data_IF_605937974341
#
_entry.id   IF_605937974341
#
_cell.length_a   1.000
_cell.length_b   1.000
_cell.length_c   1.000
_cell.angle_alpha   90.00
_cell.angle_beta   90.00
_cell.angle_gamma   90.00
#
_symmetry.space_group_name_H-M   'P 1'
#
loop_
_entity.id
_entity.type
_entity.pdbx_description
1 polymer ?
#
# COMPACT_ATOMS: atom_id res chain seq x y z
N UNK A 1 -19.80 13.58 47.44
CA UNK A 1 -19.92 13.17 46.46
C UNK A 1 -20.57 13.98 45.27
N UNK A 2 -20.26 14.06 44.03
CA UNK A 2 -20.60 14.12 42.94
C UNK A 2 -19.80 15.28 42.10
N UNK A 3 -19.30 15.03 41.45
CA UNK A 3 -18.44 16.22 40.64
C UNK A 3 -18.98 16.18 39.05
N UNK A 4 -19.50 17.28 38.71
CA UNK A 4 -19.98 17.14 37.20
C UNK A 4 -19.09 17.20 36.45
N UNK A 5 -18.36 16.69 36.13
CA UNK A 5 -17.42 16.84 34.52
C UNK A 5 -18.32 17.20 33.59
N UNK A 6 -18.18 18.60 33.33
CA UNK A 6 -19.05 18.76 32.10
C UNK A 6 -17.86 18.74 31.10
N UNK A 7 -18.32 17.10 30.30
CA UNK A 7 -17.20 17.17 28.81
C UNK A 7 -17.53 18.14 28.20
N UNK A 8 -16.58 18.83 27.78
CA UNK A 8 -16.48 19.77 26.62
C UNK A 8 -16.13 18.97 25.53
N UNK A 9 -16.79 18.05 24.67
CA UNK A 9 -16.38 17.68 23.51
C UNK A 9 -16.20 18.85 22.70
N UNK A 10 -14.63 18.67 22.52
CA UNK A 10 -14.00 19.56 21.42
C UNK A 10 -14.48 19.09 20.03
N UNK A 11 -14.96 20.20 18.92
CA UNK A 11 -15.66 19.73 17.93
C UNK A 11 -14.84 19.54 17.02
N UNK A 12 -14.25 17.73 16.78
CA UNK A 12 -13.24 17.32 16.19
C UNK A 12 -13.17 18.27 14.99
N UNK A 13 -12.29 18.35 14.11
CA UNK A 13 -12.06 18.67 13.36
C UNK A 13 -12.65 18.60 11.93
N UNK A 14 -14.35 19.35 11.23
CA UNK A 14 -15.08 18.86 10.47
C UNK A 14 -14.06 18.04 9.12
N UNK A 15 -14.62 16.49 9.89
CA UNK A 15 -13.87 15.59 8.70
C UNK A 15 -14.24 15.33 7.54
N UNK A 16 -15.17 16.28 7.31
CA UNK A 16 -15.49 16.50 5.64
C UNK A 16 -14.32 17.15 4.98
N UNK A 17 -13.07 18.19 5.67
CA UNK A 17 -12.09 18.74 4.74
C UNK A 17 -11.22 17.41 4.53
N UNK A 18 -11.47 16.02 5.25
CA UNK A 18 -10.74 15.14 4.71
C UNK A 18 -11.40 14.48 3.11
N UNK A 19 -12.12 15.05 2.87
CA UNK A 19 -13.40 14.58 2.05
C UNK A 19 -13.15 15.49 0.35
N UNK A 20 -12.41 16.19 0.08
CA UNK A 20 -11.79 16.53 -0.76
C UNK A 20 -10.83 15.48 -1.65
N UNK A 21 -11.37 15.97 -3.18
CA UNK A 21 -10.59 14.40 -4.07
C UNK A 21 -8.54 15.38 -4.49
N UNK A 22 -8.34 15.46 -3.27
CA UNK A 22 -6.91 16.73 -3.73
C UNK A 22 -5.50 15.52 -4.10
N UNK A 23 -5.32 14.55 -4.19
CA UNK A 23 -3.74 13.68 -4.55
C UNK A 23 -4.26 12.55 -4.97
N UNK A 24 -4.68 12.43 -6.21
CA UNK A 24 -4.80 11.40 -7.24
C UNK A 24 -3.64 10.41 -6.92
N UNK A 25 -2.52 11.09 -6.17
CA UNK A 25 -1.45 10.04 -6.14
C UNK A 25 -0.97 10.75 -4.54
N UNK A 26 -0.92 10.00 -3.39
CA UNK A 26 0.19 10.67 -2.40
C UNK A 26 1.39 9.15 -2.40
N UNK A 27 2.72 9.92 -2.56
CA UNK A 27 3.80 9.64 -2.43
C UNK A 27 4.38 9.22 -1.25
N UNK A 28 5.25 8.27 -1.18
CA UNK A 28 5.96 7.56 0.00
C UNK A 28 7.29 8.09 0.12
N UNK A 29 7.98 9.18 0.73
CA UNK A 29 9.03 9.48 0.83
C UNK A 29 10.35 7.89 1.12
N UNK A 30 10.97 8.42 0.05
CA UNK A 30 12.02 6.84 0.23
C UNK A 30 12.07 6.74 1.59
N UNK A 31 11.65 4.84 1.25
CA UNK A 31 11.39 4.52 2.54
C UNK A 31 12.56 3.73 2.88
N UNK A 32 13.19 3.75 4.00
CA UNK A 32 14.29 3.44 5.00
C UNK A 32 14.08 1.62 4.91
N UNK A 33 12.82 1.82 4.88
CA UNK A 33 12.05 -0.03 5.32
C UNK A 33 11.62 -0.97 4.26
N UNK A 34 12.49 -1.35 3.69
CA UNK A 34 12.08 -2.65 2.87
C UNK A 34 11.49 -3.83 3.37
N UNK A 35 10.04 -4.39 3.04
CA UNK A 35 9.68 -5.81 3.58
C UNK A 35 9.96 -6.89 2.48
N UNK A 36 9.42 -8.37 3.12
CA UNK A 36 9.35 -9.25 1.76
C UNK A 36 8.00 -9.50 1.87
N UNK A 37 7.81 -10.06 0.71
CA UNK A 37 6.14 -10.78 0.41
C UNK A 37 6.04 -11.45 -0.49
N UNK A 38 5.44 -12.50 -0.41
CA UNK A 38 5.01 -13.41 -1.55
C UNK A 38 4.69 -13.20 -2.92
N UNK A 39 4.80 -12.95 -3.69
CA UNK A 39 3.81 -12.84 -5.19
C UNK A 39 2.81 -14.09 -5.61
N UNK A 40 1.63 -13.19 -5.53
CA UNK A 40 0.70 -14.33 -5.86
C UNK A 40 0.80 -14.91 -7.20
N UNK A 41 0.70 -16.67 -6.99
CA UNK A 41 1.12 -17.20 -8.81
C UNK A 41 0.33 -16.66 -9.28
N UNK A 42 -1.05 -16.70 -9.16
CA UNK A 42 -1.97 -16.49 -10.72
C UNK A 42 -1.65 -15.09 -11.22
N UNK A 43 -1.02 -14.68 -10.68
CA UNK A 43 -0.06 -13.06 -11.81
C UNK A 43 0.65 -13.63 -12.87
N UNK A 44 1.20 -14.46 -12.98
CA UNK A 44 1.47 -15.34 -13.92
C UNK A 44 0.82 -15.55 -15.05
N UNK A 45 -0.83 -15.82 -14.50
CA UNK A 45 -1.74 -16.26 -15.83
C UNK A 45 -2.67 -14.63 -16.20
N UNK A 46 -2.31 -13.92 -15.76
CA UNK A 46 -2.82 -12.15 -16.18
C UNK A 46 -1.45 -11.61 -16.69
N UNK A 47 -0.01 -11.56 -16.20
CA UNK A 47 0.80 -11.22 -16.81
C UNK A 47 2.12 -11.90 -16.74
N UNK A 48 2.26 -13.02 -18.12
CA UNK A 48 3.11 -13.80 -18.33
C UNK A 48 4.67 -13.66 -18.30
N UNK A 49 4.95 -12.40 -18.41
CA UNK A 49 6.12 -11.42 -18.08
C UNK A 49 6.87 -11.49 -16.65
N UNK A 50 5.83 -11.74 -15.73
CA UNK A 50 6.21 -11.90 -14.38
C UNK A 50 6.03 -13.15 -13.77
N UNK A 51 5.84 -13.81 -14.25
CA UNK A 51 6.25 -16.02 -14.76
C UNK A 51 7.53 -16.07 -13.42
N UNK A 52 8.59 -15.37 -13.47
CA UNK A 52 9.83 -15.71 -12.90
C UNK A 52 9.53 -15.47 -12.04
N UNK A 53 8.75 -14.23 -11.30
CA UNK A 53 8.66 -14.30 -9.81
C UNK A 53 7.54 -14.70 -9.07
N UNK A 54 6.20 -15.36 -9.77
CA UNK A 54 5.08 -15.40 -9.54
C UNK A 54 5.64 -16.87 -8.18
N UNK A 55 5.08 -16.68 -7.10
CA UNK A 55 5.21 -17.77 -5.90
C UNK A 55 5.90 -17.45 -5.14
N UNK A 56 7.12 -16.31 -5.83
CA UNK A 56 8.57 -16.51 -4.63
C UNK A 56 8.57 -15.24 -4.30
N UNK A 57 9.47 -15.13 -3.15
CA UNK A 57 9.73 -14.20 -2.08
C UNK A 57 9.85 -12.90 -2.87
N UNK A 58 9.90 -11.80 -2.57
CA UNK A 58 9.85 -10.61 -3.19
C UNK A 58 10.35 -9.54 -2.54
N UNK A 59 11.32 -8.75 -2.57
CA UNK A 59 10.97 -7.58 -1.96
C UNK A 59 10.53 -6.59 -2.30
N UNK A 60 9.67 -5.55 -0.99
CA UNK A 60 8.43 -4.66 -1.68
C UNK A 60 8.83 -2.95 -0.81
N UNK A 61 8.54 -2.00 -1.49
CA UNK A 61 8.97 -0.73 -0.75
C UNK A 61 7.61 0.27 -1.11
N UNK A 62 7.04 0.12 -0.29
CA UNK A 62 5.38 1.40 -0.46
C UNK A 62 5.80 2.55 -1.14
N UNK A 63 5.09 2.73 -2.28
CA UNK A 63 5.96 4.05 -3.50
C UNK A 63 4.97 5.10 -3.10
N UNK A 64 3.19 4.63 -3.31
CA UNK A 64 2.53 5.63 -3.64
C UNK A 64 0.90 4.98 -2.52
N UNK A 65 0.35 5.77 -2.53
CA UNK A 65 -1.18 5.61 -2.61
C UNK A 65 -2.28 6.07 -3.30
N UNK A 66 -2.99 5.04 -4.31
CA UNK A 66 -3.90 5.47 -5.46
C UNK A 66 -5.11 4.85 -5.12
N UNK A 67 -6.04 5.58 -5.90
CA UNK A 67 -7.49 5.01 -5.67
C UNK A 67 -7.56 4.22 -6.83
N UNK A 68 -8.69 2.73 -6.57
CA UNK A 68 -8.31 2.31 -7.39
C UNK A 68 -9.97 2.10 -7.62
N UNK A 69 -10.34 2.78 -8.70
CA UNK A 69 -12.04 2.60 -9.04
C UNK A 69 -12.61 1.09 -9.51
N UNK A 70 -11.78 0.21 -9.74
CA UNK A 70 -12.56 -1.22 -10.21
C UNK A 70 -12.80 -1.85 -8.57
N UNK A 71 -12.11 -1.00 -7.66
CA UNK A 71 -12.67 -1.74 -6.34
C UNK A 71 -13.19 -0.57 -5.41
N UNK A 72 -13.43 0.85 -5.62
CA UNK A 72 -14.02 2.17 -4.63
C UNK A 72 -13.42 2.10 -3.50
N UNK A 73 -11.53 1.50 -3.30
CA UNK A 73 -11.06 1.75 -2.21
C UNK A 73 -9.69 2.39 -2.49
N UNK A 74 -9.02 3.00 -1.87
CA UNK A 74 -7.66 3.65 -1.29
C UNK A 74 -6.61 1.93 -1.83
N UNK A 75 -5.78 2.36 -2.33
CA UNK A 75 -4.29 1.01 -2.14
C UNK A 75 -3.70 1.47 -2.17
N UNK A 76 -2.91 0.57 -1.57
CA UNK A 76 -1.11 0.86 -1.65
C UNK A 76 -0.75 0.57 -2.62
N UNK A 77 0.46 1.00 -3.37
CA UNK A 77 1.13 0.75 -4.37
C UNK A 77 2.75 0.35 -3.79
N UNK A 78 3.25 -0.80 -4.43
CA UNK A 78 4.57 -1.48 -3.94
C UNK A 78 5.48 -1.47 -5.10
N UNK A 79 6.36 -0.97 -4.75
CA UNK A 79 7.73 -1.32 -6.10
C UNK A 79 8.02 -2.92 -5.76
N UNK A 80 8.09 -3.29 -6.22
CA UNK A 80 8.76 -5.09 -6.10
C UNK A 80 9.67 -5.31 -6.95
N UNK A 81 10.61 -5.74 -6.34
CA UNK A 81 11.76 -6.08 -6.77
C UNK A 81 12.61 -7.43 -6.65
N UNK A 82 12.98 -8.19 -7.69
CA UNK A 82 12.98 -9.78 -7.23
C UNK A 82 14.36 -10.38 -6.31
N UNK A 83 14.93 -9.14 -5.86
CA UNK A 83 16.01 -9.33 -4.78
C UNK A 83 16.19 -8.66 -3.61
N UNK A 84 16.85 -8.31 -3.39
CA UNK A 84 17.79 -7.39 -2.23
C UNK A 84 18.07 -6.04 -3.03
N UNK A 85 19.18 -6.37 -4.10
CA UNK A 85 19.78 -5.37 -5.48
C UNK A 85 18.56 -4.00 -5.72
N UNK A 86 18.78 -2.97 -5.98
CA UNK A 86 18.12 -1.83 -6.15
C UNK A 86 17.92 -2.19 -7.61
N UNK A 87 19.08 -2.88 -8.78
CA UNK A 87 18.87 -3.13 -10.16
C UNK A 87 18.02 -4.27 -10.41
N UNK A 88 17.21 -5.01 -9.48
CA UNK A 88 16.55 -6.03 -9.79
C UNK A 88 15.04 -5.27 -9.59
N UNK A 89 14.79 -4.10 -9.97
CA UNK A 89 13.24 -3.51 -9.89
C UNK A 89 12.35 -4.40 -11.18
N UNK A 90 11.10 -5.00 -10.84
CA UNK A 90 10.25 -5.62 -11.31
C UNK A 90 9.44 -4.34 -11.75
N UNK A 91 8.64 -4.47 -11.47
CA UNK A 91 7.28 -3.05 -11.86
C UNK A 91 6.95 -2.70 -10.13
N UNK A 92 5.54 -2.43 -10.40
CA UNK A 92 4.56 -1.19 -9.44
C UNK A 92 3.72 -2.39 -9.27
N UNK A 93 3.08 -2.91 -8.03
CA UNK A 93 2.18 -3.30 -8.25
C UNK A 93 1.04 -3.21 -6.83
N UNK A 94 -0.43 -3.22 -7.15
CA UNK A 94 -1.12 -3.31 -5.97
C UNK A 94 -0.98 -4.15 -5.15
N UNK A 95 -1.46 -3.72 -3.50
CA UNK A 95 -1.05 -4.40 -1.91
C UNK A 95 -1.32 -6.10 -2.44
N UNK A 96 -2.71 -6.25 -3.44
CA UNK A 96 -3.35 -7.51 -3.40
C UNK A 96 -2.87 -8.52 -4.02
N UNK A 97 -1.67 -7.76 -4.90
CA UNK A 97 -0.69 -8.62 -5.97
C UNK A 97 0.11 -9.61 -4.73
N UNK A 98 -0.30 -9.26 -3.40
CA UNK A 98 0.91 -9.82 -2.77
C UNK A 98 0.33 -10.51 -1.60
N UNK A 99 1.17 -11.57 -1.27
CA UNK A 99 0.27 -12.48 0.24
C UNK A 99 1.60 -12.34 1.20
N UNK A 100 0.90 -13.04 2.47
CA UNK A 100 2.52 -12.52 3.64
C UNK A 100 3.21 -11.73 3.37
N UNK A 101 2.60 -10.23 3.46
CA UNK A 101 3.94 -9.14 3.58
C UNK A 101 3.55 -8.65 5.44
N UNK A 102 4.66 -9.50 5.51
CA UNK A 102 5.45 -9.33 6.97
C UNK A 102 5.51 -7.70 7.42
N UNK A 103 4.88 -7.58 8.30
CA UNK A 103 5.06 -6.37 8.95
C UNK A 103 5.86 -5.88 10.24
#
# INVERSE_FOLDING_TARGET
MSSTASVVFDPLPDTDALRGPTAERVEFGKARFYRTAVMRPEIADVFPEHREISGKYVRVVADSVVFNARFGEWEVIFRVYRNMSDDSFVSHFFARTLTNLCF
#
